data_IF_599510916742
#
_entry.id   IF_599510916742
#
_cell.length_a   1.000
_cell.length_b   1.000
_cell.length_c   1.000
_cell.angle_alpha   90.00
_cell.angle_beta   90.00
_cell.angle_gamma   90.00
#
_symmetry.space_group_name_H-M   'P 1'
#
loop_
_entity.id
_entity.type
_entity.pdbx_description
1 polymer ?
#
# COMPACT_ATOMS: atom_id res chain seq x y z
N UNK A 1 1.27 22.86 -3.57
CA UNK A 1 0.57 23.90 -3.64
C UNK A 1 -0.68 23.40 -2.25
N UNK A 2 -1.20 24.74 -2.03
CA UNK A 2 -2.57 25.16 -0.91
C UNK A 2 -3.78 24.63 -1.60
N UNK A 3 -4.32 23.38 -1.38
CA UNK A 3 -6.00 23.28 -1.39
C UNK A 3 -6.86 24.19 -1.31
N UNK A 4 -8.04 24.39 -1.68
CA UNK A 4 -9.05 25.19 -1.43
C UNK A 4 -9.71 24.39 -0.44
N UNK A 5 -10.07 24.96 0.90
CA UNK A 5 -10.18 24.30 2.18
C UNK A 5 -12.36 23.52 1.43
N UNK A 6 -12.63 22.34 2.32
CA UNK A 6 -13.64 21.55 2.31
C UNK A 6 -14.07 21.21 3.13
N UNK A 7 -14.43 22.56 3.72
CA UNK A 7 -15.59 22.25 5.20
C UNK A 7 -16.40 21.29 5.44
N UNK A 8 -17.35 20.78 4.49
CA UNK A 8 -18.16 19.80 4.72
C UNK A 8 -17.47 18.46 4.81
N UNK A 9 -16.34 18.32 3.63
CA UNK A 9 -15.25 17.53 3.78
C UNK A 9 -14.97 17.22 5.40
N UNK A 10 -14.13 18.05 5.37
CA UNK A 10 -13.01 17.76 6.87
C UNK A 10 -13.74 17.54 7.99
N UNK A 11 -14.74 18.18 8.17
CA UNK A 11 -15.71 17.65 8.84
C UNK A 11 -16.68 16.05 9.18
N UNK A 12 -17.27 15.40 7.70
CA UNK A 12 -17.32 14.71 7.19
C UNK A 12 -16.42 13.31 7.71
N UNK A 13 -14.84 13.59 7.78
CA UNK A 13 -14.19 12.76 8.32
C UNK A 13 -13.37 13.08 9.68
N UNK A 14 -14.44 14.01 10.63
CA UNK A 14 -14.21 13.89 12.26
C UNK A 14 -12.32 14.89 12.01
N UNK A 15 -12.32 16.10 10.95
CA UNK A 15 -11.64 17.09 11.38
C UNK A 15 -12.56 18.31 11.82
N UNK A 16 -11.45 19.22 12.21
CA UNK A 16 -12.18 20.27 12.33
C UNK A 16 -11.47 21.34 11.18
N UNK A 17 -12.95 22.20 10.45
CA UNK A 17 -12.32 22.98 9.05
C UNK A 17 -11.18 23.79 9.34
N UNK A 18 -10.32 23.96 8.69
CA UNK A 18 -9.59 25.32 9.08
C UNK A 18 -10.22 26.51 8.66
N UNK A 19 -11.45 26.66 7.97
CA UNK A 19 -12.18 27.87 8.34
C UNK A 19 -12.55 27.81 9.61
N UNK A 20 -13.20 26.93 10.22
CA UNK A 20 -14.04 26.99 11.53
C UNK A 20 -13.05 27.66 12.58
N UNK A 21 -11.50 27.22 12.23
CA UNK A 21 -10.89 28.25 13.79
C UNK A 21 -10.89 29.36 13.55
N UNK A 22 -11.12 30.25 12.80
CA UNK A 22 -11.20 31.54 12.80
C UNK A 22 -12.88 32.02 12.56
N UNK A 23 -13.77 31.13 11.92
CA UNK A 23 -15.27 31.47 11.31
C UNK A 23 -16.15 30.10 12.44
N UNK A 24 -16.08 30.38 13.71
CA UNK A 24 -16.41 29.50 14.53
C UNK A 24 -18.14 29.12 14.82
N UNK A 25 -18.59 30.93 14.37
CA UNK A 25 -19.75 31.16 14.52
C UNK A 25 -20.56 30.68 13.14
N UNK A 26 -20.11 30.27 11.85
CA UNK A 26 -20.35 30.30 10.95
C UNK A 26 -20.65 28.38 10.90
N UNK A 27 -21.95 28.17 9.89
CA UNK A 27 -21.73 26.65 9.43
C UNK A 27 -21.07 26.24 8.60
N UNK A 28 -20.75 25.15 8.34
CA UNK A 28 -19.56 24.15 7.40
C UNK A 28 -20.69 24.38 5.61
N UNK A 29 -22.07 24.61 6.03
CA UNK A 29 -22.50 24.16 4.53
C UNK A 29 -22.88 26.12 3.92
N UNK A 30 -22.45 26.66 4.75
CA UNK A 30 -22.79 28.51 4.91
C UNK A 30 -21.37 28.38 4.43
N UNK A 31 -20.01 27.93 5.26
CA UNK A 31 -18.52 28.29 4.55
C UNK A 31 -18.30 27.74 3.31
N UNK A 32 -19.05 25.84 2.87
CA UNK A 32 -18.86 25.58 1.32
C UNK A 32 -19.45 26.76 0.33
N UNK A 33 -20.67 27.22 1.35
CA UNK A 33 -20.93 28.06 -0.12
C UNK A 33 -20.46 29.32 -0.86
N UNK A 34 -20.12 29.95 0.71
CA UNK A 34 -18.65 31.30 0.14
C UNK A 34 -17.66 30.78 -0.25
N UNK A 35 -16.85 29.34 -0.14
CA UNK A 35 -16.27 29.16 -1.19
C UNK A 35 -16.76 28.95 -2.44
N UNK A 36 -17.26 27.88 -2.71
CA UNK A 36 -18.17 27.94 -4.37
C UNK A 36 -18.64 29.19 -4.86
N UNK A 37 -19.16 29.84 -3.73
CA UNK A 37 -19.05 31.24 -4.91
C UNK A 37 -17.76 32.30 -5.19
N UNK A 38 -16.76 31.79 -4.34
CA UNK A 38 -15.39 32.27 -4.87
C UNK A 38 -14.76 31.78 -5.73
N UNK A 39 -14.61 30.28 -6.01
CA UNK A 39 -13.58 29.48 -6.37
C UNK A 39 -14.83 28.67 -7.57
N UNK A 40 -16.02 29.13 -7.60
CA UNK A 40 -16.77 28.13 -8.47
C UNK A 40 -17.14 26.35 -7.74
N UNK A 41 -17.92 25.55 -8.12
CA UNK A 41 -18.14 24.29 -8.10
C UNK A 41 -16.30 23.89 -7.89
N UNK A 42 -16.31 23.08 -6.95
CA UNK A 42 -15.49 22.49 -6.23
C UNK A 42 -14.72 21.24 -6.74
N UNK A 43 -13.73 21.11 -7.29
CA UNK A 43 -13.00 20.56 -8.41
C UNK A 43 -13.41 19.08 -7.13
N UNK A 44 -13.94 17.50 -7.86
CA UNK A 44 -13.74 16.18 -7.45
C UNK A 44 -12.41 16.05 -6.45
N UNK A 45 -12.59 15.51 -5.55
CA UNK A 45 -11.33 15.05 -4.85
C UNK A 45 -10.12 14.11 -5.73
N UNK A 46 -9.05 14.29 -5.23
CA UNK A 46 -8.13 13.45 -5.97
C UNK A 46 -9.05 11.80 -5.80
N UNK A 47 -8.81 10.69 -6.65
CA UNK A 47 -9.63 9.25 -6.40
C UNK A 47 -8.83 8.61 -5.40
N UNK A 48 -7.27 8.62 -5.06
CA UNK A 48 -6.48 8.28 -4.47
C UNK A 48 -7.34 8.65 -2.74
N UNK A 49 -7.51 10.04 -2.52
CA UNK A 49 -7.49 10.26 -1.44
C UNK A 49 -9.48 9.92 -1.06
N UNK A 50 -9.73 10.09 -2.23
CA UNK A 50 -11.30 9.77 -2.09
C UNK A 50 -11.74 8.09 -1.58
N UNK A 51 -10.82 7.48 -2.44
CA UNK A 51 -10.96 5.97 -2.00
C UNK A 51 -10.22 5.65 -0.35
N UNK A 52 -9.51 6.20 -0.37
CA UNK A 52 -8.79 6.24 0.74
C UNK A 52 -9.21 6.13 2.04
N UNK A 53 -10.19 7.13 1.58
CA UNK A 53 -11.58 7.92 2.94
C UNK A 53 -12.49 7.19 2.86
N UNK A 54 -13.19 5.84 2.47
CA UNK A 54 -13.74 5.07 1.78
C UNK A 54 -13.42 3.55 3.16
N UNK A 55 -12.18 3.93 3.43
CA UNK A 55 -11.82 2.51 3.72
C UNK A 55 -11.55 3.00 5.55
N UNK A 56 -12.63 2.49 6.61
CA UNK A 56 -12.23 2.68 7.81
C UNK A 56 -11.76 1.41 8.41
N UNK A 57 -11.60 0.94 10.07
CA UNK A 57 -11.67 0.22 10.99
C UNK A 57 -12.46 -0.88 10.73
N UNK A 58 -13.69 -1.15 10.32
CA UNK A 58 -14.32 -2.19 9.90
C UNK A 58 -14.18 -2.71 8.81
N UNK A 59 -13.43 -2.02 7.86
CA UNK A 59 -13.34 -2.35 6.23
C UNK A 59 -13.26 -4.08 6.05
N UNK A 60 -13.58 -5.23 5.55
CA UNK A 60 -13.10 -6.17 5.58
C UNK A 60 -11.70 -6.32 4.04
N UNK A 61 -10.75 -7.18 4.10
CA UNK A 61 -9.88 -7.22 3.22
C UNK A 61 -10.29 -6.89 1.60
N UNK A 62 -11.51 -8.15 1.73
CA UNK A 62 -12.24 -7.98 0.04
C UNK A 62 -12.88 -6.76 -0.39
N UNK A 63 -13.52 -5.98 -0.11
CA UNK A 63 -14.44 -4.67 -0.16
C UNK A 63 -12.79 -3.30 -0.03
N UNK A 64 -11.90 -3.55 0.90
CA UNK A 64 -10.84 -2.69 0.41
C UNK A 64 -10.42 -3.15 -0.34
N UNK A 65 -10.01 -4.33 -1.13
CA UNK A 65 -9.44 -5.06 -2.30
C UNK A 65 -10.16 -4.30 -4.02
N UNK A 66 -11.75 -4.46 -3.65
CA UNK A 66 -12.31 -3.41 -4.69
C UNK A 66 -12.02 -1.91 -4.65
N UNK A 67 -11.94 -1.53 -3.67
CA UNK A 67 -11.56 -0.23 -3.65
C UNK A 67 -10.01 0.40 -3.78
N UNK A 68 -9.32 -0.18 -3.52
CA UNK A 68 -7.66 0.22 -3.19
C UNK A 68 -7.42 -0.26 -4.92
N UNK A 69 -7.35 -1.47 -5.01
CA UNK A 69 -6.95 -2.55 -6.05
C UNK A 69 -7.28 -2.07 -7.34
N UNK A 70 -7.33 -1.07 -7.99
CA UNK A 70 -8.42 -0.97 -9.01
C UNK A 70 -6.82 -0.29 -10.53
N UNK A 71 -6.35 -1.46 -11.19
CA UNK A 71 -5.37 -0.80 -11.73
C UNK A 71 -5.20 0.12 -12.97
N UNK A 72 -6.09 -0.10 -13.29
CA UNK A 72 -6.55 0.61 -14.69
C UNK A 72 -7.13 2.15 -14.48
N UNK A 73 -7.22 2.68 -13.77
CA UNK A 73 -7.95 3.76 -13.04
C UNK A 73 -7.10 5.01 -12.38
N UNK A 74 -5.84 4.50 -12.01
CA UNK A 74 -4.57 6.17 -10.91
C UNK A 74 -3.48 6.10 -12.04
N UNK A 75 -3.00 7.16 -11.81
CA UNK A 75 -1.70 7.35 -12.11
C UNK A 75 -0.70 6.62 -11.19
N UNK A 76 0.28 6.24 -11.65
CA UNK A 76 1.23 5.15 -11.01
C UNK A 76 1.52 5.26 -9.50
N UNK A 77 1.72 6.62 -8.97
CA UNK A 77 2.24 6.62 -7.60
C UNK A 77 0.27 6.93 -6.85
N UNK A 78 -0.39 6.98 -7.47
CA UNK A 78 -1.28 6.28 -6.72
C UNK A 78 -1.96 5.01 -6.62
N UNK A 79 -1.52 4.38 -7.36
CA UNK A 79 -1.66 3.13 -7.62
C UNK A 79 -0.89 2.30 -6.47
N UNK A 80 0.93 2.61 -6.50
CA UNK A 80 2.12 2.37 -5.60
C UNK A 80 1.42 2.84 -3.81
N UNK A 81 0.69 4.08 -3.97
CA UNK A 81 0.47 4.13 -3.13
C UNK A 81 -1.04 3.64 -2.17
N UNK A 82 -1.74 3.52 -2.71
CA UNK A 82 -2.99 2.66 -2.79
C UNK A 82 -2.51 0.75 -2.25
N UNK A 83 -1.73 0.29 -3.07
CA UNK A 83 -1.39 -1.08 -3.16
C UNK A 83 -0.22 -1.54 -1.95
N UNK A 84 0.34 0.02 -1.51
CA UNK A 84 1.40 0.12 -0.32
C UNK A 84 -0.09 -0.08 0.79
N UNK A 85 -0.73 0.66 1.13
CA UNK A 85 -1.63 0.83 2.19
C UNK A 85 -2.38 -0.10 2.31
N UNK A 86 -3.03 -1.21 1.25
CA UNK A 86 -3.73 -2.67 1.35
C UNK A 86 -2.76 -3.59 1.78
N UNK A 87 -1.17 -3.67 1.21
CA UNK A 87 -0.11 -5.29 1.74
C UNK A 87 -0.28 -4.68 3.26
N UNK A 88 0.06 -2.96 3.76
CA UNK A 88 0.35 -2.75 5.31
C UNK A 88 -0.58 -3.12 6.04
N UNK A 89 -2.18 -2.79 5.71
CA UNK A 89 -3.45 -2.98 6.64
C UNK A 89 -4.13 -4.25 6.45
N UNK A 90 -4.15 -4.78 5.41
CA UNK A 90 -4.49 -6.46 5.43
C UNK A 90 -3.63 -7.15 4.89
N UNK A 91 -2.36 -7.42 4.75
CA UNK A 91 -1.88 -8.93 4.73
C UNK A 91 -0.89 -9.22 5.80
N UNK A 92 -0.31 -10.14 5.98
CA UNK A 92 0.09 -10.25 7.32
C UNK A 92 1.02 -11.82 6.45
N UNK A 93 2.41 -11.56 6.97
CA UNK A 93 3.35 -13.07 6.43
C UNK A 93 2.50 -14.21 7.02
N UNK A 94 2.53 -15.27 5.52
CA UNK A 94 2.17 -16.45 5.76
C UNK A 94 0.49 -16.94 6.40
N UNK A 95 0.13 -15.72 5.91
CA UNK A 95 -1.47 -16.33 5.35
C UNK A 95 -2.27 -17.80 5.18
N UNK A 96 -2.86 -18.58 5.89
CA UNK A 96 -3.20 -19.80 5.98
C UNK A 96 -4.67 -19.40 4.59
N UNK A 97 -5.27 -18.21 4.83
CA UNK A 97 -6.17 -17.71 3.35
C UNK A 97 -6.19 -16.73 3.23
N UNK A 98 -6.02 -16.32 1.53
CA UNK A 98 -6.45 -14.96 0.95
C UNK A 98 -7.20 -15.13 -0.29
N UNK A 99 -7.63 -14.57 -0.10
CA UNK A 99 -9.28 -14.52 -1.28
C UNK A 99 -8.73 -14.60 -2.40
N UNK A 100 -9.28 -15.54 -3.50
CA UNK A 100 -8.40 -15.65 -4.85
C UNK A 100 -8.31 -14.33 -5.91
N UNK A 101 -9.41 -13.73 -5.30
CA UNK A 101 -9.73 -12.49 -6.09
C UNK A 101 -9.01 -11.28 -5.71
N UNK A 102 -7.72 -11.59 -4.33
CA UNK A 102 -7.15 -10.47 -4.15
C UNK A 102 -5.48 -11.25 -4.53
N UNK A 103 -5.28 -12.08 -4.70
CA UNK A 103 -4.46 -12.82 -5.06
C UNK A 103 -4.12 -12.91 -6.78
N UNK A 104 -5.17 -12.48 -7.52
CA UNK A 104 -5.13 -12.48 -9.04
C UNK A 104 -5.63 -10.73 -9.36
N UNK A 105 -5.99 -10.43 -8.35
CA UNK A 105 -5.49 -8.50 -8.25
C UNK A 105 -4.38 -8.15 -8.36
N UNK A 106 -3.08 -9.32 -7.10
CA UNK A 106 -1.84 -8.65 -6.80
C UNK A 106 -0.75 -9.00 -8.32
N UNK A 107 -1.24 -10.34 -8.52
CA UNK A 107 -0.68 -10.58 -10.03
C UNK A 107 -0.84 -10.03 -11.15
N UNK A 108 -1.90 -9.23 -11.25
CA UNK A 108 -2.38 -8.24 -12.79
C UNK A 108 -1.37 -7.04 -11.96
N UNK A 109 -0.94 -6.69 -10.84
CA UNK A 109 -0.14 -5.56 -10.76
C UNK A 109 1.06 -5.78 -10.63
N UNK A 110 1.63 -7.43 -10.68
CA UNK A 110 3.16 -8.26 -10.54
C UNK A 110 3.26 -7.55 -11.86
N UNK A 111 2.24 -7.99 -13.29
CA UNK A 111 2.85 -7.38 -14.54
C UNK A 111 2.69 -6.28 -15.25
N UNK A 112 2.50 -5.40 -14.39
CA UNK A 112 3.13 -3.88 -14.77
C UNK A 112 4.14 -3.20 -14.54
N UNK A 113 3.80 -2.28 -15.75
CA UNK A 113 5.27 -1.94 -16.62
C UNK A 113 6.47 -1.05 -15.86
N UNK A 114 5.12 -0.12 -14.73
CA UNK A 114 6.31 0.42 -13.58
C UNK A 114 6.77 -0.77 -12.38
N UNK A 115 8.15 -0.51 -12.20
CA UNK A 115 9.19 -1.29 -11.66
C UNK A 115 8.65 -1.53 -10.34
N UNK A 116 8.58 -0.31 -9.32
CA UNK A 116 7.97 -0.10 -8.05
C UNK A 116 7.03 -0.69 -7.48
N UNK A 117 5.99 -0.71 -8.48
CA UNK A 117 4.18 -0.80 -8.54
C UNK A 117 4.99 -2.95 -8.75
N UNK A 118 5.63 -3.04 -9.59
CA UNK A 118 5.61 -4.20 -9.74
C UNK A 118 6.29 -5.29 -8.54
N UNK A 119 7.69 -4.73 -8.41
CA UNK A 119 8.15 -5.39 -6.93
C UNK A 119 7.27 -5.51 -5.56
N UNK A 120 6.50 -4.03 -5.38
CA UNK A 120 5.64 -4.14 -4.60
C UNK A 120 4.90 -5.25 -4.63
N UNK A 121 3.79 -5.41 -5.97
CA UNK A 121 3.18 -6.74 -5.86
C UNK A 121 3.49 -7.98 -5.52
N UNK A 122 4.83 -7.89 -5.88
CA UNK A 122 5.99 -9.14 -5.63
C UNK A 122 6.10 -9.50 -4.34
N UNK A 123 6.30 -8.39 -3.83
CA UNK A 123 6.25 -8.59 -1.83
C UNK A 123 5.43 -8.98 -1.43
N UNK A 124 3.89 -8.00 -1.90
CA UNK A 124 2.85 -8.51 -1.14
C UNK A 124 2.08 -9.81 -1.36
N UNK A 125 2.84 -10.64 -2.89
CA UNK A 125 2.05 -11.72 -2.78
C UNK A 125 3.64 -13.04 -2.20
N UNK A 126 4.73 -12.64 -1.74
CA UNK A 126 5.82 -13.43 -1.47
C UNK A 126 5.72 -13.58 0.03
N UNK A 127 5.36 -12.54 0.61
CA UNK A 127 4.94 -12.09 1.67
C UNK A 127 3.55 -12.77 3.05
N UNK A 128 2.61 -12.58 1.88
CA UNK A 128 1.37 -13.29 2.55
C UNK A 128 1.23 -14.56 2.32
N UNK A 129 1.63 -15.01 1.17
CA UNK A 129 1.23 -16.54 0.35
C UNK A 129 2.83 -16.92 0.46
N UNK A 130 3.80 -17.29 1.22
CA UNK A 130 5.29 -17.55 1.20
C UNK A 130 5.28 -19.59 1.37
N UNK A 131 4.07 -20.08 2.01
CA UNK A 131 4.26 -21.56 1.91
C UNK A 131 3.28 -21.62 0.88
N UNK A 132 2.82 -21.17 -0.47
CA UNK A 132 1.74 -21.29 -1.16
C UNK A 132 2.75 -21.46 -2.45
N UNK A 133 3.14 -22.96 -2.99
CA UNK A 133 3.91 -23.39 -3.96
C UNK A 133 3.34 -22.86 -5.32
N UNK A 134 2.52 -22.84 -5.28
CA UNK A 134 1.97 -21.98 -6.86
C UNK A 134 2.46 -20.29 -7.09
N UNK A 135 2.38 -19.89 -6.05
CA UNK A 135 2.78 -18.40 -5.88
C UNK A 135 4.46 -18.34 -6.01
N UNK A 136 5.13 -18.97 -5.94
CA UNK A 136 6.46 -19.39 -5.59
C UNK A 136 7.36 -19.40 -7.13
N UNK A 137 6.34 -20.59 -7.70
CA UNK A 137 6.45 -20.53 -9.14
C UNK A 137 5.99 -19.49 -9.88
N UNK A 138 4.74 -18.93 -9.64
CA UNK A 138 4.80 -17.88 -10.61
C UNK A 138 5.27 -16.93 -10.02
N UNK A 139 6.07 -16.68 -9.31
CA UNK A 139 7.07 -15.32 -8.96
C UNK A 139 8.46 -15.63 -9.28
N UNK A 140 8.67 -16.96 -9.62
CA UNK A 140 10.03 -17.24 -10.24
C UNK A 140 9.85 -17.35 -11.66
N UNK A 141 9.00 -17.36 -12.29
CA UNK A 141 8.41 -17.27 -13.76
C UNK A 141 8.38 -16.00 -14.67
N UNK A 142 7.81 -15.32 -13.58
CA UNK A 142 7.44 -13.76 -13.89
C UNK A 142 8.83 -13.20 -13.56
N UNK A 143 9.68 -13.06 -12.90
CA UNK A 143 10.92 -12.80 -12.79
C UNK A 143 12.07 -12.97 -13.85
N UNK A 144 11.58 -14.60 -14.56
CA UNK A 144 12.86 -14.85 -15.03
C UNK A 144 12.50 -13.82 -16.53
N UNK A 145 11.23 -13.49 -17.00
CA UNK A 145 11.12 -13.21 -17.92
C UNK A 145 10.88 -11.33 -17.87
N UNK A 146 11.54 -11.01 -17.02
CA UNK A 146 11.84 -9.53 -17.21
C UNK A 146 12.80 -8.91 -17.99
N UNK A 147 12.96 -9.14 -19.11
CA UNK A 147 13.92 -8.97 -20.02
C UNK A 147 15.07 -7.92 -20.04
N UNK A 148 15.66 -7.85 -18.81
CA UNK A 148 16.49 -6.88 -18.65
C UNK A 148 16.39 -6.04 -17.37
N UNK A 149 15.68 -6.17 -16.88
CA UNK A 149 15.28 -5.69 -15.53
C UNK A 149 15.23 -6.08 -14.16
N UNK A 150 15.27 -7.46 -14.38
CA UNK A 150 15.64 -8.78 -13.41
C UNK A 150 16.15 -8.38 -12.22
N UNK A 151 16.92 -7.48 -12.06
CA UNK A 151 18.31 -7.01 -10.92
C UNK A 151 17.62 -5.68 -10.25
N UNK A 152 16.95 -5.19 -11.33
CA UNK A 152 16.34 -4.20 -10.70
C UNK A 152 14.52 -4.07 -9.82
N UNK A 153 14.26 -5.18 -10.13
CA UNK A 153 13.10 -5.79 -9.64
C UNK A 153 13.07 -6.32 -8.10
N UNK A 154 14.56 -7.21 -8.33
CA UNK A 154 14.86 -8.24 -7.31
C UNK A 154 15.75 -7.75 -5.94
N UNK A 155 15.70 -6.39 -6.62
CA UNK A 155 16.68 -5.48 -5.50
C UNK A 155 15.36 -4.67 -4.91
N UNK A 156 14.31 -4.25 -5.60
CA UNK A 156 13.34 -3.58 -4.71
C UNK A 156 12.69 -4.60 -4.33
N UNK A 157 12.17 -5.67 -4.50
CA UNK A 157 11.59 -6.31 -4.14
C UNK A 157 12.31 -7.07 -2.62
N UNK A 158 13.33 -7.60 -2.70
CA UNK A 158 13.91 -7.30 -1.30
C UNK A 158 13.65 -6.59 -0.33
N UNK A 159 14.27 -5.46 -0.72
CA UNK A 159 14.53 -4.19 0.20
C UNK A 159 12.84 -3.95 0.88
N UNK A 160 11.82 -3.70 -0.06
CA UNK A 160 10.38 -4.40 0.43
C UNK A 160 10.40 -5.03 1.89
N UNK A 161 10.68 -5.65 1.61
CA UNK A 161 10.86 -7.29 2.82
C UNK A 161 11.55 -6.83 4.29
N UNK A 162 12.96 -6.67 3.58
CA UNK A 162 13.34 -6.24 4.64
C UNK A 162 12.72 -4.82 5.49
N UNK A 163 12.21 -4.35 4.51
CA UNK A 163 10.99 -2.63 5.24
C UNK A 163 9.91 -3.24 6.16
N UNK A 164 9.02 -4.36 5.13
CA UNK A 164 8.51 -5.30 6.45
C UNK A 164 8.87 -5.65 7.74
N UNK A 165 9.85 -5.96 7.82
CA UNK A 165 10.65 -6.85 8.23
C UNK A 165 11.26 -5.56 9.53
N UNK A 166 11.49 -4.59 9.42
CA UNK A 166 11.99 -3.63 10.24
C UNK A 166 11.03 -3.00 10.99
N UNK A 167 9.76 -2.91 10.36
CA UNK A 167 8.30 -2.58 10.84
C UNK A 167 7.70 -3.66 11.94
N UNK A 168 8.03 -4.66 11.83
CA UNK A 168 7.71 -5.46 12.72
C UNK A 168 8.55 -5.88 13.97
N UNK A 169 9.48 -5.22 13.85
CA UNK A 169 11.00 -5.33 14.92
C UNK A 169 10.39 -4.57 15.35
N UNK A 170 10.33 -3.02 15.00
CA UNK A 170 10.02 -1.79 15.62
C UNK A 170 9.05 -2.34 16.54
N UNK A 171 7.63 -2.67 16.07
CA UNK A 171 6.54 -2.59 16.80
C UNK A 171 6.88 -3.78 17.64
N UNK A 172 7.88 -4.88 18.19
CA UNK A 172 8.14 -5.72 19.09
C UNK A 172 7.56 -7.15 18.36
N UNK A 173 7.08 -7.24 17.73
CA UNK A 173 6.59 -8.59 16.56
C UNK A 173 8.15 -9.51 15.94
N UNK A 174 8.87 -9.99 16.84
CA UNK A 174 10.10 -10.47 16.12
C UNK A 174 9.55 -11.76 15.27
N UNK A 175 8.66 -12.19 15.49
CA UNK A 175 8.21 -13.88 15.11
C UNK A 175 8.31 -13.29 13.43
N UNK A 176 6.91 -12.16 13.25
CA UNK A 176 7.00 -11.62 11.75
C UNK A 176 7.76 -10.92 10.96
N UNK A 177 9.23 -10.41 12.26
CA UNK A 177 10.04 -9.52 11.40
C UNK A 177 10.91 -10.88 11.00
N UNK A 178 11.52 -11.67 11.91
CA UNK A 178 12.32 -13.04 11.45
C UNK A 178 11.71 -13.05 9.97
N UNK A 179 10.74 -13.93 9.54
CA UNK A 179 9.87 -14.23 8.95
C UNK A 179 10.30 -13.28 7.45
N UNK A 180 9.88 -12.00 7.57
CA UNK A 180 9.92 -10.85 6.49
C UNK A 180 11.84 -10.54 5.97
N UNK A 181 12.70 -10.85 7.09
CA UNK A 181 14.18 -10.46 6.69
C UNK A 181 14.56 -11.70 6.23
N UNK A 182 13.91 -13.28 6.40
CA UNK A 182 14.12 -14.86 6.01
C UNK A 182 13.85 -14.40 4.17
N UNK A 183 12.75 -14.01 4.04
CA UNK A 183 12.38 -13.89 2.69
C UNK A 183 12.66 -12.65 1.52
N UNK A 184 13.59 -12.01 2.29
CA UNK A 184 14.01 -10.63 1.95
C UNK A 184 15.10 -11.29 1.45
N UNK A 185 15.78 -12.31 2.56
CA UNK A 185 18.05 -12.98 2.14
C UNK A 185 17.57 -13.66 1.05
N UNK A 186 16.22 -14.77 0.66
CA UNK A 186 16.22 -15.48 -0.28
C UNK A 186 16.27 -14.39 -1.93
N UNK A 187 15.41 -13.60 -2.02
CA UNK A 187 15.54 -12.62 -2.23
C UNK A 187 17.04 -12.16 -2.95
N UNK A 188 17.78 -11.72 -2.05
CA UNK A 188 18.56 -10.70 -2.23
C UNK A 188 19.69 -11.53 -0.39
N UNK A 189 20.60 -12.69 -1.39
CA UNK A 189 21.14 -13.33 -0.41
C UNK A 189 22.92 -13.18 -0.14
N UNK A 190 22.84 -11.90 -1.25
CA UNK A 190 24.46 -11.40 -0.88
C UNK A 190 24.54 -9.63 0.02
N UNK A 191 22.98 -9.63 0.40
CA UNK A 191 22.65 -7.97 1.29
C UNK A 191 23.15 -8.04 2.17
N UNK A 192 24.35 -7.52 2.60
CA UNK A 192 24.69 -7.37 3.98
C UNK A 192 23.84 -7.27 5.01
N UNK A 193 23.17 -6.18 4.82
CA UNK A 193 21.96 -5.29 5.83
C UNK A 193 20.94 -6.02 5.77
N UNK A 194 20.71 -6.73 4.79
CA UNK A 194 19.49 -7.53 4.97
C UNK A 194 19.79 -8.93 6.33
N UNK A 195 21.29 -9.28 5.97
CA UNK A 195 22.05 -10.60 6.77
C UNK A 195 21.97 -9.69 8.14
N UNK A 196 22.25 -8.53 8.19
CA UNK A 196 22.56 -8.05 9.80
C UNK A 196 21.21 -8.21 10.16
N UNK A 197 20.12 -7.92 9.85
CA UNK A 197 19.04 -7.55 10.52
C UNK A 197 18.25 -9.10 10.88
N UNK A 198 18.51 -9.88 9.86
CA UNK A 198 17.98 -11.24 10.01
C UNK A 198 19.04 -11.62 11.53
N UNK A 199 20.37 -11.65 11.19
CA UNK A 199 20.91 -11.66 12.77
C UNK A 199 20.62 -11.24 14.12
N UNK A 200 20.76 -9.60 14.02
CA UNK A 200 19.73 -9.21 14.87
C UNK A 200 18.06 -9.65 15.74
N UNK A 201 18.19 -9.95 14.99
CA UNK A 201 16.15 -11.16 15.29
C UNK A 201 16.08 -12.22 15.66
N UNK A 202 17.00 -12.88 15.48
CA UNK A 202 17.90 -14.15 16.01
C UNK A 202 18.40 -14.55 17.67
N UNK A 203 19.39 -13.36 17.92
CA UNK A 203 19.47 -12.84 19.07
C UNK A 203 18.81 -12.31 19.92
#
# INVERSE_FOLDING_TARGET
TVSIPRPIFDVSQGFESACQQCHADISEPQLQSILEDWYGPLKPLNPVIANRLKINENTLGGDAAKILLQPDHFHPMGQFYNLSYFIKRYLSPGMDYLDTNIIEKLKDYAKYEDIDIKALAYAGLHYSQYNNPQIKEFLVREVNNLNGSEEAVRRRWGLILDYFGSVYFLSGDREKAKICYELASEVLPDDEAISSNLKRVQS
#
